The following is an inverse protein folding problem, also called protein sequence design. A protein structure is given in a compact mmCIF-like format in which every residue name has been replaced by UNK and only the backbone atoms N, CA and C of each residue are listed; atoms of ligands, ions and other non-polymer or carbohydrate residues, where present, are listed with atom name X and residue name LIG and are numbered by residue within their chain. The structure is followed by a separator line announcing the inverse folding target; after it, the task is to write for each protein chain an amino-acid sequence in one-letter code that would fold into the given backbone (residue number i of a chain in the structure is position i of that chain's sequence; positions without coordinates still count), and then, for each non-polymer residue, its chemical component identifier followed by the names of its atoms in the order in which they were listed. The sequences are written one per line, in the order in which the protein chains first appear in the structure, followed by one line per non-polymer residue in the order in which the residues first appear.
data_IF_545550285385
#
_entry.id   IF_545550285385
#
_cell.length_a   1.000
_cell.length_b   1.000
_cell.length_c   1.000
_cell.angle_alpha   90.00
_cell.angle_beta   90.00
_cell.angle_gamma   90.00
#
_symmetry.space_group_name_H-M   'P 1'
#
loop_
_entity.id
_entity.type
_entity.pdbx_description
1 polymer ?
#
# COMPACT_ATOMS: atom_id res chain seq x y z
N UNK A 1 22.06 -46.42 -28.50
CA UNK A 1 22.24 -45.40 -27.19
C UNK A 1 23.45 -44.33 -27.32
N UNK A 2 23.77 -43.32 -28.60
CA UNK A 2 24.55 -42.31 -28.18
C UNK A 2 23.48 -41.04 -28.08
N UNK A 3 22.50 -41.40 -29.17
CA UNK A 3 21.08 -40.17 -29.36
C UNK A 3 20.54 -39.47 -28.25
N UNK A 4 20.44 -40.47 -26.82
CA UNK A 4 19.37 -40.20 -25.83
C UNK A 4 20.69 -39.33 -24.85
N UNK A 5 21.97 -40.21 -25.01
CA UNK A 5 23.21 -39.17 -23.97
C UNK A 5 23.20 -37.79 -24.69
N UNK A 6 23.08 -37.18 -25.51
CA UNK A 6 23.36 -35.94 -26.12
C UNK A 6 21.86 -35.29 -25.85
N UNK A 7 20.74 -36.02 -26.19
CA UNK A 7 19.16 -35.27 -25.51
C UNK A 7 19.15 -34.72 -24.22
N UNK A 8 19.63 -35.56 -23.13
CA UNK A 8 19.58 -35.08 -22.09
C UNK A 8 21.14 -34.39 -21.38
N UNK A 9 22.07 -34.54 -22.62
CA UNK A 9 23.11 -33.55 -21.88
C UNK A 9 22.91 -31.73 -22.57
N UNK A 10 22.09 -32.12 -23.54
CA UNK A 10 21.19 -30.55 -24.00
C UNK A 10 20.18 -29.86 -23.18
N UNK A 11 19.24 -30.84 -23.03
CA UNK A 11 18.46 -30.69 -21.48
C UNK A 11 19.15 -30.37 -20.59
N UNK A 12 19.74 -30.56 -19.80
CA UNK A 12 21.02 -30.24 -18.68
C UNK A 12 21.64 -28.95 -18.85
N UNK A 13 22.26 -28.97 -19.93
CA UNK A 13 22.53 -27.56 -20.42
C UNK A 13 21.57 -26.27 -20.61
N UNK A 14 20.86 -26.84 -21.23
CA UNK A 14 19.23 -25.37 -21.25
C UNK A 14 19.14 -25.25 -19.92
N UNK A 15 19.30 -25.94 -18.94
CA UNK A 15 18.65 -25.96 -17.49
C UNK A 15 19.23 -25.59 -16.79
N UNK A 16 20.89 -25.49 -16.94
CA UNK A 16 21.78 -24.42 -16.59
C UNK A 16 21.68 -22.83 -16.98
N UNK A 17 21.43 -23.00 -18.18
CA UNK A 17 21.48 -21.63 -18.64
C UNK A 17 20.52 -20.84 -18.35
N UNK A 18 19.32 -21.57 -18.04
CA UNK A 18 18.33 -21.18 -17.85
C UNK A 18 18.17 -20.33 -16.17
N UNK A 19 18.64 -21.56 -15.05
CA UNK A 19 18.93 -21.04 -13.63
C UNK A 19 19.96 -20.10 -13.90
N UNK A 20 20.94 -19.63 -14.67
CA UNK A 20 21.98 -18.65 -14.40
C UNK A 20 21.09 -17.47 -14.88
N UNK A 21 20.11 -17.84 -16.24
CA UNK A 21 19.84 -16.50 -16.53
C UNK A 21 18.74 -15.98 -15.24
N UNK A 22 17.99 -16.83 -14.91
CA UNK A 22 17.30 -16.46 -13.48
C UNK A 22 18.10 -16.12 -12.22
N UNK A 23 19.59 -16.69 -11.92
CA UNK A 23 20.30 -15.56 -10.98
C UNK A 23 20.60 -14.07 -11.26
N UNK A 24 20.79 -13.92 -13.11
CA UNK A 24 21.16 -12.74 -12.75
C UNK A 24 19.93 -11.50 -13.37
N UNK A 25 18.90 -12.09 -13.39
CA UNK A 25 18.15 -11.19 -14.06
C UNK A 25 16.47 -11.23 -13.26
N UNK A 26 16.31 -12.36 -13.03
CA UNK A 26 15.12 -12.45 -11.85
C UNK A 26 14.70 -11.46 -11.28
N UNK A 27 15.68 -10.83 -10.63
CA UNK A 27 14.99 -9.25 -9.68
C UNK A 27 14.44 -8.54 -10.75
N UNK A 28 15.18 -8.41 -11.91
CA UNK A 28 14.50 -6.92 -12.85
C UNK A 28 13.32 -8.05 -13.53
N UNK A 29 13.48 -9.06 -14.14
CA UNK A 29 11.62 -9.23 -14.25
C UNK A 29 11.03 -9.48 -13.19
N UNK A 30 11.29 -9.76 -11.58
CA UNK A 30 10.40 -9.31 -10.38
C UNK A 30 9.96 -7.90 -10.83
N UNK A 31 10.91 -7.02 -10.91
CA UNK A 31 10.10 -5.69 -10.53
C UNK A 31 9.68 -5.15 -12.20
N UNK A 32 10.16 -5.77 -13.57
CA UNK A 32 9.23 -5.48 -14.32
C UNK A 32 7.81 -5.73 -13.84
N UNK A 33 8.12 -6.61 -13.34
CA UNK A 33 6.28 -7.89 -13.53
C UNK A 33 5.70 -7.18 -12.23
N UNK A 34 6.34 -6.54 -11.01
CA UNK A 34 5.59 -6.05 -10.15
C UNK A 34 5.18 -4.50 -10.23
N UNK A 35 5.94 -3.49 -11.08
CA UNK A 35 6.11 -2.57 -11.98
C UNK A 35 4.51 -2.73 -12.95
N UNK A 36 4.41 -3.30 -13.53
CA UNK A 36 3.47 -3.95 -14.65
C UNK A 36 1.86 -3.97 -14.06
N UNK A 37 1.90 -5.13 -13.05
CA UNK A 37 1.13 -4.82 -11.76
C UNK A 37 0.04 -3.63 -11.14
N UNK A 38 1.22 -2.66 -11.13
CA UNK A 38 1.04 -2.04 -9.95
C UNK A 38 0.88 -0.62 -10.67
N UNK A 39 0.75 -0.37 -12.07
CA UNK A 39 1.15 0.09 -13.05
C UNK A 39 -0.10 1.19 -13.00
N UNK A 40 -1.16 0.40 -12.78
CA UNK A 40 -2.97 1.27 -12.12
C UNK A 40 -3.41 1.19 -11.45
N UNK A 41 -2.42 0.85 -10.31
CA UNK A 41 -2.59 1.01 -8.74
C UNK A 41 -2.48 1.73 -8.28
N UNK A 42 -2.09 2.99 -8.66
CA UNK A 42 -1.47 4.52 -8.42
C UNK A 42 -2.15 5.28 -9.23
N UNK A 43 -2.98 6.86 -8.83
CA UNK A 43 -3.18 7.69 -9.86
C UNK A 43 -1.91 8.96 -9.38
N UNK A 44 -1.75 9.28 -10.76
CA UNK A 44 -0.20 9.66 -10.69
C UNK A 44 -0.52 11.54 -10.08
N UNK A 45 -1.65 11.94 -10.41
CA UNK A 45 -1.91 13.30 -9.86
C UNK A 45 -3.08 12.81 -9.00
N UNK A 46 -3.53 13.52 -7.94
CA UNK A 46 -5.11 13.19 -7.39
C UNK A 46 -5.32 14.64 -7.97
N UNK A 47 -6.41 14.47 -9.14
CA UNK A 47 -6.90 15.73 -9.90
C UNK A 47 -8.69 15.51 -10.12
N UNK A 48 -8.59 14.67 -9.14
CA UNK A 48 -10.57 14.83 -8.40
C UNK A 48 -10.56 15.74 -7.54
N UNK A 49 -12.02 15.84 -7.57
CA UNK A 49 -12.70 17.24 -6.61
C UNK A 49 -12.96 16.68 -5.11
N UNK A 50 -12.07 15.12 -5.41
CA UNK A 50 -12.80 14.57 -3.90
C UNK A 50 -12.27 14.95 -2.86
N UNK A 51 -12.20 15.95 -2.11
CA UNK A 51 -11.52 16.61 -0.76
C UNK A 51 -12.51 16.03 0.36
N UNK A 52 -12.56 14.80 1.13
CA UNK A 52 -13.38 14.21 1.62
C UNK A 52 -12.96 14.97 2.99
N UNK A 53 -12.06 16.00 3.22
CA UNK A 53 -11.57 16.34 4.62
C UNK A 53 -12.00 17.53 5.24
N UNK A 54 -12.16 18.46 6.10
CA UNK A 54 -12.41 19.61 6.70
C UNK A 54 -12.00 20.40 5.81
N UNK A 55 -11.96 21.60 5.53
CA UNK A 55 -11.50 22.88 4.89
C UNK A 55 -10.68 23.95 6.16
N UNK A 56 -9.45 24.18 6.07
CA UNK A 56 -8.96 25.21 6.64
C UNK A 56 -9.67 26.35 7.11
N UNK A 57 -9.60 26.50 8.62
CA UNK A 57 -10.54 27.53 9.01
C UNK A 57 -12.08 27.46 9.54
N UNK A 58 -12.19 26.22 8.42
CA UNK A 58 -14.01 25.74 9.13
C UNK A 58 -14.33 25.05 10.72
N UNK A 59 -15.29 25.43 11.18
CA UNK A 59 -15.47 25.07 12.62
C UNK A 59 -16.00 23.79 12.18
N UNK A 60 -14.86 22.53 13.48
CA UNK A 60 -14.75 21.19 13.55
C UNK A 60 -16.63 21.17 13.81
N UNK A 61 -16.91 19.89 12.90
CA UNK A 61 -18.48 19.63 12.92
C UNK A 61 -18.74 19.10 14.69
N UNK A 62 -20.16 19.26 14.87
CA UNK A 62 -20.61 18.59 15.72
C UNK A 62 -19.95 16.81 15.83
N UNK A 63 -20.07 16.36 16.53
CA UNK A 63 -19.83 14.83 16.87
C UNK A 63 -20.66 14.06 17.89
N UNK A 64 -20.92 13.02 17.86
CA UNK A 64 -21.74 12.14 19.07
C UNK A 64 -20.75 10.87 19.18
N UNK A 65 -19.91 11.46 20.23
CA UNK A 65 -18.85 10.32 21.08
C UNK A 65 -19.11 10.32 22.37
N UNK A 66 -18.69 8.88 22.61
CA UNK A 66 -18.34 8.92 24.06
C UNK A 66 -16.98 8.76 24.63
N UNK A 67 -16.87 9.44 25.83
CA UNK A 67 -15.16 9.37 26.95
C UNK A 67 -15.49 8.58 27.86
N UNK A 68 -15.28 7.09 28.12
CA UNK A 68 -15.73 6.41 28.82
C UNK A 68 -17.71 6.80 28.98
N UNK A 69 -18.35 6.70 29.91
CA UNK A 69 -19.50 7.03 29.85
C UNK A 69 -19.92 8.57 29.95
N UNK A 70 -19.08 9.51 29.20
CA UNK A 70 -19.82 11.01 28.84
C UNK A 70 -19.88 10.93 28.07
N UNK A 71 -20.97 11.88 27.49
CA UNK A 71 -21.27 11.88 25.66
C UNK A 71 -20.62 13.09 25.79
N UNK A 72 -19.57 13.17 24.51
CA UNK A 72 -19.35 14.22 23.92
C UNK A 72 -19.78 14.71 23.17
N UNK A 73 -20.23 16.04 22.70
CA UNK A 73 -20.56 16.89 21.33
C UNK A 73 -20.46 18.22 21.09
N UNK A 74 -19.03 18.63 22.16
CA UNK A 74 -18.58 19.47 21.63
C UNK A 74 -17.19 19.40 21.94
N UNK A 75 -15.61 18.96 21.24
CA UNK A 75 -14.51 19.08 21.67
C UNK A 75 -13.90 20.56 22.02
N UNK A 76 -14.52 21.76 22.21
CA UNK A 76 -13.83 22.89 22.18
C UNK A 76 -13.28 22.51 24.04
N UNK A 77 -13.91 22.11 24.73
CA UNK A 77 -13.92 21.78 26.29
C UNK A 77 -12.25 20.59 26.37
N UNK A 78 -11.74 20.28 25.20
CA UNK A 78 -10.64 19.23 24.85
C UNK A 78 -9.39 19.88 24.10
N UNK A 79 -9.84 21.16 24.08
CA UNK A 79 -8.92 22.12 22.76
C UNK A 79 -8.24 22.68 24.18
N UNK A 80 -6.64 22.59 23.92
CA UNK A 80 -5.74 22.85 25.24
C UNK A 80 -4.68 24.52 24.26
N UNK A 81 -4.36 24.82 25.04
CA UNK A 81 -3.49 26.49 24.80
C UNK A 81 -3.00 26.40 23.29
N UNK A 82 -2.11 25.23 22.99
CA UNK A 82 -1.58 24.55 21.40
C UNK A 82 -2.57 24.31 20.43
N UNK A 83 -3.90 24.36 20.68
CA UNK A 83 -5.08 23.12 19.48
C UNK A 83 -5.35 22.32 20.21
N UNK A 84 -5.74 21.16 19.11
CA UNK A 84 -5.63 19.66 19.43
C UNK A 84 -5.53 19.19 17.91
N UNK A 85 -5.26 18.17 17.96
CA UNK A 85 -5.48 17.34 16.79
C UNK A 85 -6.13 15.87 17.17
N UNK A 86 -6.96 15.87 16.33
CA UNK A 86 -8.47 14.68 16.03
C UNK A 86 -7.88 13.74 15.52
N UNK A 87 -8.11 12.32 15.93
CA UNK A 87 -7.74 11.34 14.73
C UNK A 87 -8.59 10.29 14.91
N UNK A 88 -9.55 9.89 14.37
CA UNK A 88 -10.68 9.18 14.05
C UNK A 88 -10.23 7.56 13.02
N UNK A 89 -9.93 6.56 13.67
CA UNK A 89 -10.09 5.58 13.61
C UNK A 89 -10.95 4.11 13.58
N UNK A 90 -11.31 3.36 12.38
CA UNK A 90 -12.73 2.68 12.15
C UNK A 90 -11.85 1.23 12.37
N UNK A 91 -11.05 0.74 12.36
CA UNK A 91 -10.30 -0.76 12.16
C UNK A 91 -9.34 -0.85 13.51
N UNK A 92 -9.69 -0.01 14.43
CA UNK A 92 -9.10 -0.60 15.87
C UNK A 92 -9.86 -1.58 16.94
N UNK A 93 -9.27 -2.77 16.91
CA UNK A 93 -9.53 -3.68 17.46
C UNK A 93 -8.36 -3.11 19.07
N UNK A 94 -9.30 -3.34 20.02
CA UNK A 94 -8.71 -2.28 21.53
C UNK A 94 -8.81 -3.16 22.73
#
# INVERSE_FOLDING_TARGET
MSWMRWTVALMGALAISFGVGFLFYGEQIKRAVFQSLTSDMFVSVDDDSFDPGLSVGSAFPLLEATLGEIPVRDLSSLVGDRGMIFIASRSVDW
#
